data_IF_916061524052
#
_entry.id   IF_916061524052
#
_cell.length_a   1.000
_cell.length_b   1.000
_cell.length_c   1.000
_cell.angle_alpha   90.00
_cell.angle_beta   90.00
_cell.angle_gamma   90.00
#
_symmetry.space_group_name_H-M   'P 1'
#
loop_
_entity.id
_entity.type
_entity.pdbx_description
1 polymer ?
#
# COMPACT_ATOMS: atom_id res chain seq x y z
N UNK A 1 13.32 1.56 14.81
CA UNK A 1 12.98 1.49 12.91
C UNK A 1 11.50 0.41 12.85
N UNK A 2 10.78 1.14 13.55
CA UNK A 2 9.28 0.42 13.46
C UNK A 2 8.73 -0.17 12.99
N UNK A 3 8.90 0.04 11.52
CA UNK A 3 8.49 -0.25 9.96
C UNK A 3 9.03 -1.59 9.89
N UNK A 4 9.93 -2.07 10.56
CA UNK A 4 10.94 -2.96 10.31
C UNK A 4 10.83 -4.08 11.34
N UNK A 5 9.60 -4.49 12.57
CA UNK A 5 10.18 -4.60 13.47
C UNK A 5 9.72 -6.02 12.75
N UNK A 6 10.33 -7.38 13.56
CA UNK A 6 10.22 -8.82 12.93
C UNK A 6 11.19 -9.30 11.82
N UNK A 7 12.03 -8.49 11.19
CA UNK A 7 13.08 -8.88 10.39
C UNK A 7 14.10 -9.68 11.01
N UNK A 8 14.45 -10.25 10.23
CA UNK A 8 16.16 -10.64 10.89
C UNK A 8 17.02 -10.15 11.18
N UNK A 9 17.68 -10.07 12.52
CA UNK A 9 18.72 -8.92 12.67
C UNK A 9 20.25 -8.48 11.77
N UNK A 10 20.39 -9.46 10.93
CA UNK A 10 21.42 -9.56 10.10
C UNK A 10 20.67 -8.59 9.21
N UNK A 11 19.82 -8.71 8.42
CA UNK A 11 19.09 -7.34 7.40
C UNK A 11 18.58 -6.48 8.05
N UNK A 12 18.53 -6.08 9.46
CA UNK A 12 18.56 -4.86 10.49
C UNK A 12 19.54 -3.80 10.37
N UNK A 13 20.44 -4.89 10.28
CA UNK A 13 21.94 -4.79 10.68
C UNK A 13 22.35 -3.44 9.41
N UNK A 14 22.17 -4.24 8.06
CA UNK A 14 22.19 -3.84 6.43
C UNK A 14 21.40 -2.52 6.48
N UNK A 15 20.35 -2.58 7.28
CA UNK A 15 19.68 -1.38 7.13
C UNK A 15 20.04 0.20 7.22
N UNK A 16 20.71 -0.01 9.08
CA UNK A 16 20.94 0.48 10.19
C UNK A 16 22.81 1.33 8.66
N UNK A 17 22.79 -0.05 9.11
CA UNK A 17 24.44 0.42 7.79
C UNK A 17 23.79 1.55 6.99
N UNK A 18 22.83 1.20 6.02
CA UNK A 18 22.42 2.10 4.69
C UNK A 18 21.99 3.35 5.35
N UNK A 19 21.13 4.04 6.39
CA UNK A 19 20.75 4.91 6.93
C UNK A 19 21.83 5.59 7.60
N UNK A 20 23.24 5.36 8.09
CA UNK A 20 24.40 6.13 8.58
C UNK A 20 25.58 6.49 7.61
N UNK A 21 25.63 5.67 6.15
CA UNK A 21 25.61 6.28 5.06
C UNK A 21 24.86 6.75 4.21
N UNK A 22 24.04 7.12 4.57
CA UNK A 22 22.65 8.10 3.77
C UNK A 22 22.01 7.61 2.08
N UNK A 23 22.94 6.03 1.92
CA UNK A 23 22.84 5.34 0.83
C UNK A 23 21.28 4.69 0.76
N UNK A 24 20.32 4.48 1.74
CA UNK A 24 19.08 4.12 1.50
C UNK A 24 18.54 4.45 0.29
N UNK A 25 18.27 5.89 0.46
CA UNK A 25 17.32 6.90 -0.64
C UNK A 25 18.10 6.30 -1.61
N UNK A 26 19.20 6.31 -2.09
CA UNK A 26 19.75 6.31 -3.63
C UNK A 26 19.52 4.94 -4.21
N UNK A 27 19.61 3.83 -3.09
CA UNK A 27 19.15 2.62 -3.20
C UNK A 27 17.73 2.51 -3.74
N UNK A 28 16.70 3.42 -3.20
CA UNK A 28 15.38 2.95 -3.94
C UNK A 28 15.28 3.93 -4.96
N UNK A 29 15.77 4.90 -5.35
CA UNK A 29 15.31 5.61 -6.34
C UNK A 29 16.10 5.00 -7.24
N UNK A 30 17.18 4.20 -7.78
CA UNK A 30 17.90 3.19 -8.33
C UNK A 30 17.25 2.20 -8.98
N UNK A 31 16.35 1.57 -7.92
CA UNK A 31 15.51 0.56 -7.94
C UNK A 31 13.97 0.87 -8.57
N UNK A 32 13.54 1.95 -8.28
CA UNK A 32 12.05 2.62 -8.55
C UNK A 32 12.61 3.73 -9.46
N UNK A 33 12.79 3.48 -10.85
CA UNK A 33 13.65 5.01 -11.87
C UNK A 33 12.34 5.54 -12.51
N UNK A 34 11.26 4.95 -12.59
CA UNK A 34 10.11 5.98 -13.31
C UNK A 34 9.77 6.54 -12.28
N UNK A 35 9.66 7.19 -10.95
CA UNK A 35 9.24 7.80 -10.35
C UNK A 35 7.76 7.63 -9.42
N UNK A 36 7.24 8.66 -9.62
CA UNK A 36 5.55 8.59 -9.16
C UNK A 36 4.51 8.46 -10.27
N UNK A 37 3.91 7.63 -10.48
CA UNK A 37 2.25 7.21 -10.74
C UNK A 37 1.64 8.45 -11.63
N UNK A 38 0.67 8.31 -12.56
CA UNK A 38 -0.42 9.21 -12.70
C UNK A 38 -1.60 8.86 -12.15
N UNK A 39 -1.51 7.93 -10.68
CA UNK A 39 -3.51 7.92 -10.40
C UNK A 39 -3.55 9.09 -9.58
N UNK A 40 -4.22 10.36 -9.22
CA UNK A 40 -3.38 11.36 -8.73
C UNK A 40 -4.85 11.84 -7.73
N UNK A 41 -6.30 11.09 -8.21
CA UNK A 41 -7.81 11.40 -7.98
C UNK A 41 -8.38 10.19 -7.23
N UNK A 42 -9.79 10.32 -6.62
CA UNK A 42 -10.33 9.24 -5.99
C UNK A 42 -10.57 8.18 -7.33
N UNK A 43 -11.43 9.57 -8.27
CA UNK A 43 -12.08 8.67 -9.78
C UNK A 43 -10.69 8.27 -9.87
N UNK A 44 -9.70 8.35 -10.47
CA UNK A 44 -8.39 7.74 -10.98
C UNK A 44 -8.61 6.25 -10.06
N UNK A 45 -7.99 6.69 -8.61
CA UNK A 45 -7.76 5.48 -7.95
C UNK A 45 -9.04 4.18 -8.11
N UNK A 46 -10.16 4.32 -8.28
CA UNK A 46 -11.50 3.44 -8.39
C UNK A 46 -11.45 3.05 -9.64
N UNK A 47 -11.38 3.64 -11.09
CA UNK A 47 -10.95 2.81 -11.87
C UNK A 47 -9.73 1.61 -12.22
N UNK A 48 -8.60 2.14 -11.06
CA UNK A 48 -7.30 1.58 -11.10
C UNK A 48 -7.94 0.19 -9.98
N UNK A 49 -8.17 0.52 -9.46
CA UNK A 49 -8.66 -0.52 -8.23
C UNK A 49 -9.78 -1.53 -8.72
N UNK A 50 -10.90 -1.16 -9.53
CA UNK A 50 -12.01 -1.77 -10.15
C UNK A 50 -11.07 -3.11 -10.93
N UNK A 51 -10.56 -2.20 -12.35
CA UNK A 51 -9.74 -2.86 -13.39
C UNK A 51 -9.27 -4.51 -12.71
N UNK A 52 -8.28 -4.37 -11.25
CA UNK A 52 -7.11 -5.30 -10.67
C UNK A 52 -8.67 -6.45 -10.26
N UNK A 53 -9.96 -5.78 -9.67
CA UNK A 53 -10.38 -6.33 -8.68
C UNK A 53 -11.11 -7.36 -9.99
N UNK A 54 -11.47 -6.53 -11.22
CA UNK A 54 -12.38 -7.13 -12.23
C UNK A 54 -11.32 -8.44 -12.96
N UNK A 55 -10.35 -8.05 -12.73
CA UNK A 55 -8.87 -9.75 -13.52
C UNK A 55 -9.31 -10.48 -12.26
N UNK A 56 -8.76 -10.23 -11.18
CA UNK A 56 -8.66 -11.34 -10.32
C UNK A 56 -9.79 -11.45 -9.13
N UNK A 57 -10.63 -10.93 -9.37
CA UNK A 57 -11.36 -10.66 -8.17
C UNK A 57 -13.03 -10.86 -8.76
N UNK A 58 -13.10 -11.09 -9.78
CA UNK A 58 -14.80 -10.94 -10.31
C UNK A 58 -15.91 -11.14 -9.76
N UNK A 59 -15.45 -12.09 -9.10
CA UNK A 59 -16.91 -12.26 -8.31
C UNK A 59 -17.31 -11.69 -6.60
N UNK A 60 -16.26 -11.02 -6.51
CA UNK A 60 -16.44 -10.37 -4.97
C UNK A 60 -17.34 -9.51 -5.35
N UNK A 61 -17.95 -9.14 -3.96
CA UNK A 61 -18.89 -7.97 -4.34
C UNK A 61 -18.60 -6.92 -4.64
N UNK A 62 -19.65 -6.01 -5.45
CA UNK A 62 -18.96 -4.50 -5.70
C UNK A 62 -18.48 -3.30 -4.51
N UNK A 63 -17.54 -2.62 -5.13
CA UNK A 63 -16.84 -1.72 -4.25
C UNK A 63 -17.82 -0.29 -4.15
N UNK A 64 -18.51 0.07 -2.94
CA UNK A 64 -19.14 1.87 -3.04
C UNK A 64 -18.32 2.73 -2.79
N UNK A 65 -17.05 2.91 -2.28
CA UNK A 65 -16.05 3.99 -2.47
C UNK A 65 -14.72 3.20 -2.51
N UNK A 66 -14.24 4.17 -3.26
CA UNK A 66 -12.32 4.08 -3.01
C UNK A 66 -11.90 5.26 -3.38
N UNK A 67 -11.18 5.63 -2.19
CA UNK A 67 -10.44 7.23 -2.14
C UNK A 67 -9.08 7.03 -1.44
N UNK A 68 -8.43 7.98 -1.66
CA UNK A 68 -7.33 8.34 -1.06
C UNK A 68 -7.70 9.09 0.26
N UNK A 69 -6.85 8.84 1.38
CA UNK A 69 -7.23 9.51 2.99
C UNK A 69 -6.28 10.02 3.31
N UNK A 70 -6.00 11.25 3.59
CA UNK A 70 -4.79 11.76 4.54
C UNK A 70 -5.22 11.83 5.53
N UNK A 71 -6.04 11.17 6.61
CA UNK A 71 -6.17 10.68 7.73
C UNK A 71 -5.58 9.29 8.49
N UNK A 72 -5.62 8.56 7.06
CA UNK A 72 -5.29 7.54 7.34
C UNK A 72 -2.95 7.40 8.16
N UNK A 73 -3.45 6.99 9.41
CA UNK A 73 -1.75 6.87 9.58
C UNK A 73 -1.27 5.05 8.73
N UNK A 74 0.11 5.39 8.37
CA UNK A 74 0.52 4.13 7.85
C UNK A 74 0.97 3.57 9.06
N UNK A 75 1.30 3.91 10.26
CA UNK A 75 1.97 3.77 11.12
C UNK A 75 1.01 2.43 12.21
N UNK A 76 -0.20 2.62 12.27
CA UNK A 76 -1.19 1.75 12.58
C UNK A 76 -1.94 0.94 11.65
N UNK A 77 -2.52 1.13 10.64
CA UNK A 77 -2.60 0.26 9.62
C UNK A 77 -1.93 -0.52 8.69
N UNK A 78 -0.65 -0.34 8.96
CA UNK A 78 0.74 -0.67 8.15
C UNK A 78 0.75 -0.18 6.60
N UNK A 79 -0.55 -0.40 5.84
CA UNK A 79 -0.35 -0.13 4.57
C UNK A 79 -1.48 0.50 3.76
N UNK A 80 -2.24 0.36 5.03
CA UNK A 80 -4.19 0.84 4.37
C UNK A 80 -5.20 0.12 4.77
N UNK A 81 -6.33 0.95 5.30
CA UNK A 81 -7.37 0.43 5.70
C UNK A 81 -8.45 -0.64 4.82
N UNK A 82 -9.03 -1.71 5.00
CA UNK A 82 -10.51 -2.33 4.43
C UNK A 82 -11.22 -1.77 5.80
N UNK A 83 -12.58 -1.05 5.38
CA UNK A 83 -12.86 -0.93 6.22
C UNK A 83 -14.57 -1.55 5.51
N UNK A 84 -15.40 -2.34 6.34
CA UNK A 84 -16.38 -2.52 6.19
C UNK A 84 -17.69 -1.99 7.04
N UNK A 85 -18.14 -1.04 6.66
CA UNK A 85 -19.15 -0.66 7.27
C UNK A 85 -20.74 -1.16 7.69
N UNK A 86 -21.09 -1.24 8.50
CA UNK A 86 -22.55 -1.54 8.56
C UNK A 86 -23.40 -0.76 8.70
N UNK A 87 -24.83 -0.34 7.94
CA UNK A 87 -25.45 0.76 8.30
C UNK A 87 -26.92 -0.16 8.42
N UNK A 88 -27.83 0.30 9.20
CA UNK A 88 -29.07 -0.14 9.51
C UNK A 88 -29.97 0.86 8.87
N UNK A 89 -30.59 0.80 7.61
CA UNK A 89 -31.27 0.81 6.54
C UNK A 89 -32.89 0.45 6.12
N UNK A 90 -34.00 0.73 6.49
CA UNK A 90 -35.17 0.40 6.85
C UNK A 90 -35.40 -0.81 7.32
N UNK A 91 -34.44 -0.75 8.24
CA UNK A 91 -34.78 -2.16 9.55
C UNK A 91 -33.73 -3.41 9.03
N UNK A 92 -33.17 -3.41 7.66
CA UNK A 92 -31.68 -3.99 7.39
C UNK A 92 -31.01 -3.33 7.38
N UNK A 93 -30.06 -4.46 7.91
CA UNK A 93 -28.58 -4.21 7.44
C UNK A 93 -27.65 -4.83 6.88
N UNK A 94 -26.99 -3.40 5.86
CA UNK A 94 -26.34 -3.46 4.66
C UNK A 94 -25.32 -3.42 5.08
N UNK A 95 -24.51 -4.09 4.97
CA UNK A 95 -22.40 -3.92 4.49
C UNK A 95 -21.94 -3.35 3.65
N UNK A 96 -21.26 -2.00 3.92
CA UNK A 96 -20.55 -1.28 2.58
C UNK A 96 -19.07 -1.92 2.51
N UNK A 97 -18.57 -1.96 1.23
CA UNK A 97 -17.26 -1.97 0.79
C UNK A 97 -17.13 -1.36 0.29
N UNK A 98 -15.86 -0.84 1.21
CA UNK A 98 -14.85 0.51 0.96
C UNK A 98 -13.36 0.32 1.29
N UNK A 99 -12.46 0.82 0.27
CA UNK A 99 -11.13 0.76 0.24
C UNK A 99 -10.75 2.48 0.21
N UNK A 100 -9.71 2.59 1.89
CA UNK A 100 -8.98 3.67 1.89
C UNK A 100 -7.82 3.43 1.51
N UNK A 101 -7.04 4.61 0.61
CA UNK A 101 -5.45 4.18 0.17
C UNK A 101 -4.67 5.41 1.67
N UNK A 102 -3.83 5.15 2.08
CA UNK A 102 -3.37 6.61 2.39
C UNK A 102 -2.74 7.46 1.59
N UNK A 103 -3.19 8.63 1.83
CA UNK A 103 -2.80 9.86 0.47
C UNK A 103 -0.71 9.76 0.13
N UNK A 104 -0.19 9.41 1.22
CA UNK A 104 1.38 8.72 0.80
C UNK A 104 1.44 8.51 -0.38
N UNK A 105 0.30 7.20 -0.51
CA UNK A 105 0.62 6.54 -2.61
C UNK A 105 0.08 7.15 -3.11
N UNK A 106 -0.04 8.43 -3.19
CA UNK A 106 -0.19 9.44 -4.72
C UNK A 106 1.58 9.89 -5.10
N UNK A 107 2.27 10.14 -3.78
CA UNK A 107 4.12 10.39 -4.10
C UNK A 107 4.86 9.17 -4.06
N UNK A 108 4.35 8.22 -5.17
CA UNK A 108 5.09 6.94 -4.70
C UNK A 108 4.85 5.60 -6.07
N UNK A 109 5.85 5.26 -6.41
CA UNK A 109 6.25 4.33 -7.59
C UNK A 109 4.64 3.59 -7.55
N UNK A 110 4.55 3.84 -8.67
CA UNK A 110 3.30 2.60 -9.37
C UNK A 110 3.05 1.57 -8.65
N UNK A 111 4.48 0.39 -8.25
CA UNK A 111 4.23 -0.51 -8.06
C UNK A 111 4.12 -0.78 -6.79
N UNK A 112 4.24 0.18 -5.78
CA UNK A 112 3.79 0.37 -4.67
C UNK A 112 2.45 0.72 -4.33
N UNK A 113 1.67 2.04 -5.30
CA UNK A 113 0.66 1.78 -5.28
C UNK A 113 -0.47 0.91 -5.76
N UNK A 114 0.15 -0.21 -6.54
CA UNK A 114 -0.32 -1.70 -7.08
C UNK A 114 -0.22 -2.75 -5.99
N UNK A 115 0.58 -2.45 -4.74
CA UNK A 115 0.65 -3.16 -4.18
C UNK A 115 -0.57 -3.26 -2.80
N UNK A 116 -0.46 -1.93 -2.34
CA UNK A 116 -1.37 -1.15 -1.43
C UNK A 116 -2.90 -1.79 -2.05
N UNK A 117 -3.33 -1.33 -2.89
CA UNK A 117 -4.41 -1.79 -3.40
C UNK A 117 -4.58 -3.36 -3.46
N UNK A 118 -3.30 -4.46 -4.12
CA UNK A 118 -3.74 -5.62 -3.90
C UNK A 118 -4.16 -6.17 -2.79
N UNK A 119 -2.89 -5.33 -1.14
CA UNK A 119 -3.54 -6.04 -0.25
C UNK A 119 -5.14 -5.55 0.57
N UNK A 120 -5.24 -4.75 -0.04
CA UNK A 120 -7.06 -3.88 0.48
C UNK A 120 -8.06 -4.70 -0.45
N UNK A 121 -7.60 -5.14 -1.84
CA UNK A 121 -8.57 -6.09 -2.21
C UNK A 121 -8.51 -7.48 -1.12
N UNK A 122 -7.15 -8.04 -1.33
CA UNK A 122 -7.16 -9.26 -0.49
C UNK A 122 -7.93 -8.93 1.09
N UNK A 123 -8.38 -8.24 1.49
CA UNK A 123 -9.45 -8.12 2.28
C UNK A 123 -10.37 -8.45 2.07
N UNK A 124 -10.94 -8.39 1.32
CA UNK A 124 -12.08 -8.72 0.91
C UNK A 124 -12.86 -10.09 0.46
N UNK A 125 -11.62 -10.77 0.83
CA UNK A 125 -11.45 -12.20 0.93
C UNK A 125 -11.01 -12.87 2.33
N UNK A 126 -9.83 -12.34 2.42
CA UNK A 126 -8.99 -12.69 3.68
C UNK A 126 -9.30 -11.94 4.72
N UNK A 127 -9.68 -11.33 6.40
CA UNK A 127 -9.62 -10.82 6.84
C UNK A 127 -8.34 -10.48 7.74
N UNK A 128 -7.77 -12.02 8.12
CA UNK A 128 -6.17 -12.06 8.65
C UNK A 128 -4.90 -11.51 7.92
N UNK A 129 -3.74 -10.77 8.38
CA UNK A 129 -2.87 -11.29 7.82
C UNK A 129 -2.34 -12.77 8.00
N UNK A 130 -2.74 -13.63 7.30
CA UNK A 130 -2.56 -15.31 7.39
C UNK A 130 -1.57 -15.46 6.64
N UNK A 131 -1.55 -16.65 5.99
CA UNK A 131 -1.22 -17.60 4.99
C UNK A 131 -1.48 -17.72 3.44
N UNK A 132 -2.94 -17.63 4.16
CA UNK A 132 -4.14 -17.73 2.81
C UNK A 132 -4.05 -15.80 2.28
N UNK A 133 -4.12 -15.36 3.39
CA UNK A 133 -4.15 -13.61 2.50
C UNK A 133 -2.86 -13.50 1.77
N UNK A 134 -1.60 -13.76 1.71
CA UNK A 134 -0.54 -13.72 1.67
C UNK A 134 -0.49 -14.43 0.35
N UNK A 135 -0.94 -15.65 0.63
CA UNK A 135 -1.12 -16.29 -1.24
C UNK A 135 -2.09 -15.32 -1.93
N UNK A 136 -2.97 -14.54 -1.53
CA UNK A 136 -4.11 -13.87 -2.25
C UNK A 136 -3.01 -13.18 -3.12
N UNK A 137 -2.12 -12.02 -2.19
CA UNK A 137 -1.54 -10.98 -2.55
C UNK A 137 -0.47 -11.24 -3.92
N UNK A 138 0.12 -12.56 -3.34
CA UNK A 138 1.52 -13.14 -4.10
C UNK A 138 0.70 -13.69 -5.69
N UNK A 139 -0.39 -13.90 -5.91
CA UNK A 139 -1.43 -14.44 -6.70
C UNK A 139 -1.85 -13.34 -7.74
N UNK A 140 -2.21 -12.16 -6.95
CA UNK A 140 -2.36 -10.91 -7.45
C UNK A 140 -1.11 -9.98 -8.33
N UNK A 141 -0.17 -10.17 -7.15
CA UNK A 141 1.10 -9.34 -7.36
C UNK A 141 2.56 -10.34 -6.93
N UNK A 142 3.41 -10.86 -7.98
CA UNK A 142 4.11 -12.13 -7.16
C UNK A 142 5.19 -11.72 -6.84
N UNK A 143 5.79 -10.08 -6.75
CA UNK A 143 6.40 -9.44 -5.98
C UNK A 143 6.22 -8.63 -4.84
N UNK A 144 4.83 -8.89 -4.28
CA UNK A 144 4.25 -8.34 -3.09
C UNK A 144 5.03 -8.20 -1.77
N UNK A 145 5.34 -9.54 -1.63
CA UNK A 145 6.18 -9.27 -0.25
C UNK A 145 7.75 -8.35 -0.34
N UNK A 146 8.38 -8.43 -1.60
CA UNK A 146 9.42 -7.39 -1.72
C UNK A 146 8.68 -5.97 -2.05
N UNK A 147 8.17 -5.68 -2.61
CA UNK A 147 7.14 -4.51 -2.76
C UNK A 147 7.10 -3.85 -1.16
N UNK A 148 6.28 -4.67 -0.52
CA UNK A 148 5.96 -4.15 1.02
C UNK A 148 7.26 -4.06 1.82
N UNK A 149 8.51 -4.83 1.79
CA UNK A 149 9.37 -4.43 2.29
C UNK A 149 10.12 -3.31 1.82
N UNK A 150 10.55 -2.93 0.30
CA UNK A 150 10.67 -1.84 0.03
C UNK A 150 10.21 -0.48 0.58
N UNK A 151 8.74 -0.87 0.46
CA UNK A 151 7.78 0.47 1.21
C UNK A 151 8.35 0.86 2.49
N UNK A 152 8.68 -0.25 3.63
CA UNK A 152 9.25 -0.12 4.70
C UNK A 152 10.31 0.42 4.82
N UNK A 153 11.43 0.12 3.97
CA UNK A 153 12.39 0.76 3.83
C UNK A 153 12.25 2.47 3.91
N UNK A 154 10.94 2.65 2.58
CA UNK A 154 11.19 4.10 2.26
C UNK A 154 10.29 5.06 3.58
N UNK A 155 9.61 4.01 4.33
CA UNK A 155 9.04 4.87 5.53
C UNK A 155 9.89 4.87 6.51
N UNK A 156 10.81 3.96 6.79
CA UNK A 156 12.07 4.13 7.42
C UNK A 156 12.94 5.38 7.20
N UNK A 157 13.05 5.52 5.74
CA UNK A 157 13.71 6.52 5.49
C UNK A 157 13.05 7.89 5.85
N UNK A 158 11.67 8.01 5.44
CA UNK A 158 10.99 8.99 5.75
C UNK A 158 10.80 9.72 7.34
N UNK A 159 10.64 8.50 8.56
CA UNK A 159 11.48 8.44 9.98
C UNK A 159 12.32 8.76 10.15
N UNK A 160 13.57 8.82 9.79
CA UNK A 160 14.62 9.26 9.75
C UNK A 160 15.88 10.46 9.62
N UNK A 161 15.14 10.93 7.87
CA UNK A 161 15.58 11.75 7.28
C UNK A 161 14.34 12.61 6.96
N UNK A 162 13.27 12.23 6.96
CA UNK A 162 12.27 13.68 6.74
C UNK A 162 11.92 13.91 5.26
N UNK A 163 12.74 13.53 4.06
CA UNK A 163 12.54 13.84 3.07
C UNK A 163 12.06 12.80 2.07
N UNK A 164 11.58 13.45 1.19
CA UNK A 164 10.52 12.60 -0.17
C UNK A 164 11.65 12.10 -1.10
N UNK A 165 11.45 11.00 -1.53
CA UNK A 165 12.08 10.45 -2.55
C UNK A 165 11.15 10.83 -4.07
N UNK A 166 10.54 10.97 -3.90
CA UNK A 166 9.98 11.49 -5.04
C UNK A 166 8.52 12.22 -4.65
N UNK A 167 8.27 12.70 -5.39
CA UNK A 167 6.86 13.95 -5.38
C UNK A 167 6.06 13.90 -6.24
N UNK A 168 4.76 13.94 -6.09
CA UNK A 168 4.33 14.49 -7.59
C UNK A 168 4.36 15.51 -8.61
N UNK A 169 4.92 16.38 -8.00
CA UNK A 169 5.16 17.91 -8.70
C UNK A 169 6.54 17.31 -9.66
N UNK A 170 7.41 16.39 -9.18
CA UNK A 170 8.72 16.15 -9.72
C UNK A 170 8.70 15.22 -11.49
N UNK A 171 7.49 14.90 -11.67
CA UNK A 171 7.02 14.58 -12.78
C UNK A 171 7.69 14.99 -14.31
N UNK A 172 8.54 14.10 -14.70
CA UNK A 172 8.96 14.57 -15.91
C UNK A 172 7.76 14.97 -17.05
#
# INVERSE_FOLDING_TARGET
MKYLAGYPAPLLEQVRQLLAEDKLGALLGKRYPDGVHDIQTDRALYGYVTELKSEFMRKAEPLSKVMFDNKLHVIRNALGTHTTVSRVQGGKLKAKREIRVASLFKGVPLAWLRMIVVHELAHMKEREHDKAFYALCMHMEPDYQQLEFDLRLYLTHLDMNGRRLWDASSRP
#
